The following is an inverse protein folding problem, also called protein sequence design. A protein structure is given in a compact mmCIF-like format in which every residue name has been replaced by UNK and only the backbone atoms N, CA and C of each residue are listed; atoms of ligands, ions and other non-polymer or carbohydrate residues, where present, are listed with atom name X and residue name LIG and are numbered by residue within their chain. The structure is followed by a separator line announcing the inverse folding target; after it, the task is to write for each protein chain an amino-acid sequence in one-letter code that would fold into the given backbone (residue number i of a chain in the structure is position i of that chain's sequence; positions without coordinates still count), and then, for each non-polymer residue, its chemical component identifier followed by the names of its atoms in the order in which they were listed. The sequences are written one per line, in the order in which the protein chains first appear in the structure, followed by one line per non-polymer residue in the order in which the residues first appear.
data_IF_005285265065
#
_entry.id   IF_005285265065
#
_cell.length_a   1.000
_cell.length_b   1.000
_cell.length_c   1.000
_cell.angle_alpha   90.00
_cell.angle_beta   90.00
_cell.angle_gamma   90.00
#
_symmetry.space_group_name_H-M   'P 1'
#
loop_
_entity.id
_entity.type
_entity.pdbx_description
1 polymer ?
#
# COMPACT_ATOMS: atom_id res chain seq x y z
N UNK A 1 21.50 21.75 43.73
CA UNK A 1 20.51 21.90 43.83
C UNK A 1 20.25 21.81 45.54
N UNK A 2 20.51 20.42 45.88
CA UNK A 2 20.99 20.33 46.97
C UNK A 2 21.59 21.29 48.03
N UNK A 3 23.11 21.18 47.76
CA UNK A 3 23.80 22.31 48.69
C UNK A 3 23.39 24.03 48.67
N UNK A 4 22.94 24.44 47.71
CA UNK A 4 22.08 25.59 47.90
C UNK A 4 21.12 25.82 48.39
N UNK A 5 20.12 25.05 48.73
CA UNK A 5 19.03 25.07 49.40
C UNK A 5 19.59 24.35 51.12
N UNK A 6 20.64 24.04 51.66
CA UNK A 6 21.29 23.99 52.60
C UNK A 6 21.97 25.03 53.10
N UNK A 7 22.46 26.01 52.18
CA UNK A 7 23.29 27.26 52.52
C UNK A 7 22.35 28.37 52.80
N UNK A 8 20.75 28.49 52.04
CA UNK A 8 19.88 29.15 52.24
C UNK A 8 19.21 28.51 54.01
N UNK A 9 19.11 27.56 54.00
CA UNK A 9 18.68 27.17 55.57
C UNK A 9 19.23 27.55 56.49
N UNK A 10 21.06 27.38 56.18
CA UNK A 10 21.67 28.47 57.14
C UNK A 10 22.00 29.92 57.32
N UNK A 11 21.27 30.39 56.53
CA UNK A 11 21.33 31.97 56.22
C UNK A 11 22.51 32.52 55.63
N UNK A 12 23.49 31.38 55.29
CA UNK A 12 24.53 32.14 54.12
C UNK A 12 23.82 32.21 53.10
N UNK A 13 23.65 33.32 52.65
CA UNK A 13 23.63 34.14 51.92
C UNK A 13 24.60 34.20 50.42
N UNK A 14 25.67 34.52 51.19
CA UNK A 14 26.78 34.67 49.93
C UNK A 14 27.59 33.10 49.25
N UNK A 15 27.21 31.76 49.75
CA UNK A 15 27.18 30.55 49.49
C UNK A 15 25.74 30.34 48.52
N UNK A 16 24.92 31.00 48.76
CA UNK A 16 23.80 30.60 48.19
C UNK A 16 23.49 31.28 46.85
N UNK A 17 24.43 32.60 46.98
CA UNK A 17 24.33 32.97 45.54
C UNK A 17 25.16 32.89 44.85
N UNK A 18 26.61 32.56 45.30
CA UNK A 18 27.59 31.59 44.79
C UNK A 18 27.33 30.68 43.80
N UNK A 19 26.16 29.53 44.57
CA UNK A 19 26.47 28.49 44.17
C UNK A 19 24.95 28.56 42.90
N UNK A 20 24.12 29.65 42.83
CA UNK A 20 23.23 29.87 42.17
C UNK A 20 23.54 30.48 40.71
N UNK A 21 25.00 31.19 41.02
CA UNK A 21 25.38 32.00 39.75
C UNK A 21 26.18 31.18 39.01
N UNK A 22 26.95 30.20 39.77
CA UNK A 22 27.78 28.46 39.46
C UNK A 22 26.84 28.10 38.46
N UNK A 23 25.46 27.82 38.66
CA UNK A 23 24.62 27.41 38.09
C UNK A 23 23.47 28.06 37.10
N UNK A 24 23.77 29.31 36.96
CA UNK A 24 23.05 30.02 35.91
C UNK A 24 24.20 30.31 34.97
N UNK A 25 25.18 30.37 35.35
CA UNK A 25 26.63 30.50 34.47
C UNK A 25 26.40 28.87 33.38
N UNK A 26 26.19 28.17 33.96
CA UNK A 26 26.38 26.50 33.34
C UNK A 26 25.38 26.82 32.40
N UNK A 27 24.33 26.83 33.09
CA UNK A 27 22.91 27.12 31.87
C UNK A 27 23.34 28.36 31.06
N UNK A 28 23.79 28.95 31.24
CA UNK A 28 24.06 30.13 30.15
C UNK A 28 24.93 29.99 29.31
N UNK A 29 25.73 28.75 29.46
CA UNK A 29 26.78 28.19 28.61
C UNK A 29 26.78 27.89 27.01
N UNK A 30 27.67 28.77 26.23
CA UNK A 30 27.52 28.57 25.20
C UNK A 30 27.28 26.99 24.20
N UNK A 31 27.67 26.36 24.98
CA UNK A 31 27.23 24.71 25.06
C UNK A 31 25.27 24.13 25.33
N UNK A 32 24.84 24.82 26.54
CA UNK A 32 23.57 24.91 26.74
C UNK A 32 22.53 26.09 24.94
N UNK A 33 23.21 27.00 24.82
CA UNK A 33 22.42 27.83 23.88
C UNK A 33 22.61 27.04 22.33
N UNK A 34 23.41 25.83 22.24
CA UNK A 34 24.12 25.75 21.02
C UNK A 34 23.21 24.61 20.71
N UNK A 35 23.06 23.86 21.95
CA UNK A 35 21.90 22.42 21.72
C UNK A 35 20.18 23.26 21.89
N UNK A 36 20.29 24.14 22.74
CA UNK A 36 18.59 25.10 22.29
C UNK A 36 18.26 25.67 21.42
N UNK A 37 19.67 26.03 20.28
CA UNK A 37 19.43 26.16 19.01
C UNK A 37 19.19 25.35 18.05
N UNK A 38 19.65 23.83 18.49
CA UNK A 38 20.15 22.81 17.58
C UNK A 38 18.80 22.18 17.65
N UNK A 39 17.72 22.04 19.03
CA UNK A 39 16.65 21.92 19.29
C UNK A 39 15.41 22.40 18.63
N UNK A 40 16.01 23.75 18.78
CA UNK A 40 15.00 24.59 17.91
C UNK A 40 14.81 24.63 16.42
N UNK A 41 15.95 24.11 16.00
CA UNK A 41 16.56 24.25 14.28
C UNK A 41 15.66 22.76 13.73
N UNK A 42 16.14 21.91 14.59
CA UNK A 42 15.21 20.62 14.81
C UNK A 42 13.68 20.29 14.71
N UNK A 43 13.15 21.06 15.51
CA UNK A 43 12.10 21.47 15.42
C UNK A 43 11.18 21.99 14.82
N UNK A 44 12.32 23.09 14.14
CA UNK A 44 11.60 23.96 12.65
C UNK A 44 11.79 23.13 11.83
N UNK A 45 12.78 22.57 11.69
CA UNK A 45 12.60 20.90 10.61
C UNK A 45 11.76 20.51 10.53
N UNK A 46 11.19 19.86 11.96
CA UNK A 46 10.07 19.32 11.70
C UNK A 46 9.01 19.67 11.60
N UNK A 47 8.88 20.81 11.72
CA UNK A 47 7.14 21.63 11.39
C UNK A 47 7.55 22.40 10.09
N UNK A 48 8.51 22.41 9.33
CA UNK A 48 8.15 22.32 8.29
C UNK A 48 8.20 21.60 7.06
N UNK A 49 8.10 20.31 7.45
CA UNK A 49 8.27 18.72 7.06
C UNK A 49 6.65 19.22 6.70
N UNK A 50 6.25 19.29 5.15
CA UNK A 50 4.78 19.57 4.87
C UNK A 50 4.16 18.07 5.16
N UNK A 51 4.82 17.34 5.44
CA UNK A 51 4.44 15.59 6.20
C UNK A 51 3.36 15.23 6.81
N UNK A 52 2.80 16.08 7.76
CA UNK A 52 1.91 16.00 8.85
C UNK A 52 0.59 16.11 7.73
N UNK A 53 0.24 17.16 7.32
CA UNK A 53 -1.01 17.06 6.55
C UNK A 53 -1.75 16.30 5.45
N UNK A 54 0.00 15.97 4.41
CA UNK A 54 -0.56 15.05 3.04
C UNK A 54 -0.52 13.28 3.67
N UNK A 55 0.70 12.93 4.75
CA UNK A 55 0.27 12.12 5.00
C UNK A 55 -0.57 11.34 5.66
N UNK A 56 -0.76 12.21 6.84
CA UNK A 56 -2.31 12.23 7.67
C UNK A 56 -3.31 12.06 6.78
N UNK A 57 -3.46 12.98 5.72
CA UNK A 57 -4.93 12.58 4.91
C UNK A 57 -4.55 10.73 4.41
N UNK A 58 -3.40 10.68 3.46
CA UNK A 58 -3.21 9.15 2.86
C UNK A 58 -3.54 8.51 3.76
N UNK A 59 -3.40 8.63 5.31
CA UNK A 59 -3.19 7.87 6.02
C UNK A 59 -4.80 7.36 6.58
N UNK A 60 -5.26 8.23 6.98
CA UNK A 60 -6.67 8.79 7.85
C UNK A 60 -8.27 8.29 6.94
N UNK A 61 -7.68 8.54 5.40
CA UNK A 61 -8.53 8.53 4.82
C UNK A 61 -8.70 7.66 3.01
N UNK A 62 -7.34 8.28 2.49
CA UNK A 62 -7.35 7.58 1.21
C UNK A 62 -6.90 6.59 1.46
N UNK A 63 -5.84 5.75 1.82
CA UNK A 63 -5.58 4.08 2.80
C UNK A 63 -6.43 3.55 2.60
N UNK A 64 -7.38 3.82 3.77
CA UNK A 64 -8.66 3.06 3.88
C UNK A 64 -9.88 3.17 2.75
N UNK A 65 -9.86 4.04 2.06
CA UNK A 65 -10.85 3.77 1.09
C UNK A 65 -10.16 3.00 -0.39
N UNK A 66 -9.16 3.08 -0.68
CA UNK A 66 -8.51 2.14 -1.49
C UNK A 66 -8.26 1.01 -1.31
N UNK A 67 -7.91 0.33 0.10
CA UNK A 67 -8.44 -0.73 0.53
C UNK A 67 -9.94 -1.15 0.56
N UNK A 68 -10.63 -0.23 0.79
CA UNK A 68 -12.14 -1.11 0.58
C UNK A 68 -12.28 -0.93 -0.61
N UNK A 69 -11.90 -0.46 -1.79
CA UNK A 69 -12.39 -0.80 -3.05
C UNK A 69 -11.86 -1.79 -3.66
N UNK A 70 -10.32 -2.13 -2.93
CA UNK A 70 -10.01 -3.23 -3.96
C UNK A 70 -10.29 -4.82 -3.18
N UNK A 71 -10.69 -4.43 -2.18
CA UNK A 71 -11.91 -6.14 -1.73
C UNK A 71 -12.78 -5.93 -2.34
N UNK A 72 -13.71 -4.21 -2.92
CA UNK A 72 -14.89 -4.68 -3.36
C UNK A 72 -14.01 -5.16 -5.31
N UNK A 73 -13.33 -4.69 -5.80
CA UNK A 73 -12.92 -5.48 -6.64
C UNK A 73 -12.89 -6.74 -6.87
N UNK A 74 -12.00 -7.27 -5.49
CA UNK A 74 -11.62 -8.48 -5.54
C UNK A 74 -12.93 -9.78 -5.54
N UNK A 75 -14.38 -9.23 -4.92
CA UNK A 75 -15.01 -9.94 -4.18
C UNK A 75 -15.71 -9.57 -6.03
N UNK A 76 -16.11 -8.54 -6.24
CA UNK A 76 -16.80 -8.15 -7.88
C UNK A 76 -15.89 -9.49 -8.44
N UNK A 77 -14.94 -9.56 -9.14
CA UNK A 77 -14.13 -10.25 -9.98
C UNK A 77 -14.27 -11.99 -9.17
N UNK A 78 -14.48 -12.42 -8.16
CA UNK A 78 -14.56 -13.43 -8.31
C UNK A 78 -15.85 -13.79 -8.67
N UNK A 79 -16.78 -12.84 -8.51
CA UNK A 79 -18.47 -13.62 -8.61
C UNK A 79 -18.32 -13.48 -10.10
N UNK A 80 -18.05 -12.65 -10.99
CA UNK A 80 -18.39 -12.39 -12.14
C UNK A 80 -17.20 -13.73 -12.71
N UNK A 81 -16.27 -14.21 -12.36
CA UNK A 81 -15.19 -15.09 -12.80
C UNK A 81 -15.90 -16.47 -12.61
N UNK A 82 -16.64 -16.78 -11.16
CA UNK A 82 -17.20 -18.49 -11.00
C UNK A 82 -18.92 -18.23 -12.31
N UNK A 83 -19.41 -16.86 -11.91
CA UNK A 83 -20.42 -17.03 -12.69
C UNK A 83 -20.63 -16.88 -14.61
N UNK A 84 -18.92 -16.79 -14.94
CA UNK A 84 -18.79 -16.82 -16.57
C UNK A 84 -18.59 -18.41 -16.26
N UNK A 85 -17.55 -19.22 -16.02
CA UNK A 85 -17.32 -20.55 -15.41
C UNK A 85 -18.67 -21.62 -15.32
N UNK A 86 -19.75 -20.89 -15.05
CA UNK A 86 -20.90 -22.02 -14.83
C UNK A 86 -21.74 -22.11 -16.46
N UNK A 87 -21.41 -20.40 -16.76
CA UNK A 87 -22.15 -20.51 -17.72
C UNK A 87 -21.73 -20.89 -19.52
N UNK A 88 -20.44 -21.11 -18.77
CA UNK A 88 -19.39 -21.81 -20.36
C UNK A 88 -19.55 -23.29 -19.66
N UNK A 89 -19.55 -23.91 -19.12
CA UNK A 89 -20.17 -25.62 -18.61
C UNK A 89 -21.41 -25.75 -18.84
N UNK A 90 -22.38 -24.63 -18.35
CA UNK A 90 -23.48 -25.07 -19.13
C UNK A 90 -23.62 -24.98 -20.73
N UNK A 91 -22.75 -23.74 -21.23
CA UNK A 91 -23.38 -23.90 -22.65
C UNK A 91 -22.06 -25.29 -23.41
N UNK A 92 -21.22 -25.65 -22.75
CA UNK A 92 -20.51 -27.08 -23.24
C UNK A 92 -21.54 -28.32 -22.93
N UNK A 93 -21.95 -28.29 -21.85
CA UNK A 93 -22.96 -29.51 -21.93
C UNK A 93 -24.45 -29.40 -23.17
N UNK A 94 -24.90 -27.80 -23.53
CA UNK A 94 -26.11 -27.39 -24.06
C UNK A 94 -25.17 -28.01 -25.80
N UNK A 95 -23.88 -27.93 -26.29
CA UNK A 95 -23.44 -27.85 -27.15
C UNK A 95 -23.28 -29.45 -27.48
N UNK A 96 -22.81 -30.37 -26.25
CA UNK A 96 -22.44 -31.70 -26.63
C UNK A 96 -23.94 -32.49 -26.87
N UNK A 97 -25.09 -31.91 -26.36
CA UNK A 97 -26.57 -32.39 -26.07
C UNK A 97 -27.31 -31.89 -27.59
N UNK A 98 -26.59 -30.90 -28.26
CA UNK A 98 -26.67 -31.25 -29.74
C UNK A 98 -26.07 -31.64 -30.88
N UNK A 99 -24.71 -31.95 -29.82
CA UNK A 99 -23.57 -32.30 -31.39
C UNK A 99 -24.50 -34.12 -31.72
N UNK A 100 -25.32 -34.58 -30.23
CA UNK A 100 -25.65 -36.09 -30.46
C UNK A 100 -27.02 -36.05 -31.46
N UNK A 101 -27.32 -35.26 -31.77
CA UNK A 101 -28.99 -34.44 -32.77
C UNK A 101 -28.70 -34.38 -34.35
N UNK A 102 -29.22 -35.10 -34.68
CA UNK A 102 -29.11 -34.73 -36.54
C UNK A 102 -29.70 -33.29 -36.85
N UNK A 103 -29.25 -32.56 -37.78
CA UNK A 103 -29.53 -31.06 -38.04
C UNK A 103 -30.05 -30.36 -37.25
N UNK A 104 -29.36 -29.00 -35.98
CA UNK A 104 -29.80 -28.26 -35.19
C UNK A 104 -30.84 -27.10 -36.45
N UNK A 105 -32.16 -27.51 -36.37
CA UNK A 105 -33.21 -26.12 -37.02
C UNK A 105 -32.63 -24.44 -35.92
N UNK A 106 -32.91 -23.38 -36.93
CA UNK A 106 -32.59 -22.68 -36.37
C UNK A 106 -33.30 -21.81 -35.24
N UNK A 107 -34.09 -22.60 -34.57
CA UNK A 107 -35.40 -22.41 -33.52
C UNK A 107 -34.83 -23.60 -32.59
N UNK A 108 -33.90 -24.39 -32.70
CA UNK A 108 -33.48 -25.35 -31.77
C UNK A 108 -33.50 -24.91 -30.26
N UNK A 109 -34.12 -25.21 -29.25
CA UNK A 109 -34.27 -24.94 -27.78
C UNK A 109 -32.56 -24.73 -27.21
N UNK A 110 -32.04 -25.79 -27.37
CA UNK A 110 -30.25 -26.06 -26.87
C UNK A 110 -30.26 -24.98 -27.32
N UNK A 111 -29.90 -24.55 -29.28
CA UNK A 111 -28.81 -23.31 -29.09
C UNK A 111 -29.64 -21.93 -28.77
N UNK A 112 -30.63 -22.10 -28.42
CA UNK A 112 -31.25 -20.62 -28.15
C UNK A 112 -30.79 -20.79 -26.44
N UNK A 113 -30.68 -21.74 -25.86
CA UNK A 113 -29.68 -21.55 -24.27
C UNK A 113 -28.39 -21.15 -24.40
N UNK A 114 -27.34 -22.16 -25.51
CA UNK A 114 -26.56 -21.08 -25.82
C UNK A 114 -26.11 -19.67 -25.91
N UNK A 115 -27.01 -19.69 -26.84
CA UNK A 115 -27.38 -17.86 -27.33
C UNK A 115 -27.49 -17.19 -25.75
N UNK A 116 -28.19 -17.55 -24.63
CA UNK A 116 -28.90 -17.02 -23.73
C UNK A 116 -27.39 -17.32 -22.55
N UNK A 117 -27.06 -17.99 -22.66
CA UNK A 117 -25.46 -18.15 -21.21
C UNK A 117 -24.11 -17.05 -22.55
N UNK A 118 -24.24 -16.86 -23.35
CA UNK A 118 -23.19 -16.56 -24.23
C UNK A 118 -23.79 -14.31 -23.95
N UNK A 119 -24.99 -14.90 -24.03
CA UNK A 119 -25.46 -12.62 -23.39
C UNK A 119 -25.35 -12.53 -21.93
N UNK A 120 -25.82 -13.46 -21.10
CA UNK A 120 -25.51 -13.78 -19.79
C UNK A 120 -23.73 -13.70 -19.26
N UNK A 121 -22.80 -14.30 -20.11
CA UNK A 121 -21.22 -13.85 -19.74
C UNK A 121 -20.69 -12.87 -20.49
N UNK A 122 -21.46 -12.21 -21.18
CA UNK A 122 -21.21 -11.05 -21.84
C UNK A 122 -21.72 -10.28 -20.49
N UNK A 123 -22.70 -10.21 -19.75
CA UNK A 123 -23.30 -9.35 -19.13
C UNK A 123 -22.72 -9.52 -17.33
N UNK A 124 -22.07 -10.39 -17.40
CA UNK A 124 -21.19 -10.26 -16.17
C UNK A 124 -20.01 -10.16 -16.38
N UNK A 125 -19.31 -9.97 -17.45
CA UNK A 125 -18.02 -9.06 -17.60
C UNK A 125 -18.18 -7.28 -17.94
N UNK A 126 -19.29 -7.20 -17.93
CA UNK A 126 -19.30 -5.76 -18.14
C UNK A 126 -19.02 -4.82 -16.63
N UNK A 127 -19.16 -5.62 -15.54
CA UNK A 127 -18.18 -4.97 -14.27
C UNK A 127 -16.51 -5.04 -14.44
N UNK A 128 -16.12 -5.48 -15.60
CA UNK A 128 -14.79 -5.57 -15.74
C UNK A 128 -14.16 -3.96 -16.40
N UNK A 129 -15.04 -2.81 -16.71
CA UNK A 129 -14.79 -1.42 -16.78
C UNK A 129 -14.62 -0.27 -15.74
N UNK A 130 -15.41 -1.01 -14.85
CA UNK A 130 -16.29 -0.28 -13.18
C UNK A 130 -15.03 -0.90 -12.40
N UNK A 131 -14.53 -2.27 -12.36
CA UNK A 131 -13.04 -2.82 -11.73
C UNK A 131 -11.85 -1.93 -12.42
N UNK A 132 -11.21 -1.87 -13.14
CA UNK A 132 -10.67 -1.24 -14.21
C UNK A 132 -10.55 0.11 -13.72
N UNK A 133 -11.37 1.07 -13.75
CA UNK A 133 -11.25 2.66 -13.25
C UNK A 133 -10.83 2.19 -11.56
N UNK A 134 -11.50 1.43 -11.02
CA UNK A 134 -11.22 1.20 -9.63
C UNK A 134 -9.78 0.62 -9.47
N UNK A 135 -9.04 0.15 -10.24
CA UNK A 135 -7.58 -0.36 -9.66
C UNK A 135 -7.10 1.00 -10.49
N UNK A 136 -7.22 1.53 -10.88
CA UNK A 136 -6.28 3.07 -12.07
C UNK A 136 -6.64 4.11 -10.79
N UNK A 137 -7.86 4.18 -10.02
CA UNK A 137 -8.14 5.11 -8.82
C UNK A 137 -7.31 4.91 -7.54
N UNK A 138 -6.90 3.86 -7.18
CA UNK A 138 -6.29 3.06 -6.19
C UNK A 138 -4.66 2.45 -6.46
N UNK A 139 -4.05 2.73 -7.93
CA UNK A 139 -2.80 3.11 -8.24
C UNK A 139 -2.34 4.34 -7.99
N UNK A 140 -3.11 5.20 -8.42
CA UNK A 140 -3.24 7.11 -8.07
C UNK A 140 -3.02 6.95 -6.84
N UNK A 141 -3.34 6.13 -5.77
CA UNK A 141 -3.32 6.74 -4.29
C UNK A 141 -2.18 5.81 -4.09
N UNK A 142 -1.89 4.99 -4.30
CA UNK A 142 -0.29 4.22 -3.99
C UNK A 142 0.75 5.20 -4.05
N UNK A 143 0.48 5.54 -5.69
CA UNK A 143 1.63 6.77 -6.23
C UNK A 143 1.76 8.29 -5.52
N UNK A 144 0.74 8.48 -4.69
CA UNK A 144 0.45 9.42 -3.62
C UNK A 144 1.47 9.46 -2.54
N UNK A 145 0.96 8.07 -2.27
CA UNK A 145 1.95 7.21 -0.52
C UNK A 145 3.55 7.35 -1.22
N UNK A 146 3.81 6.85 -2.34
CA UNK A 146 5.23 6.77 -2.45
C UNK A 146 5.75 7.46 -2.50
N UNK A 147 4.77 8.78 -3.95
CA UNK A 147 6.05 10.67 -3.38
C UNK A 147 5.93 11.29 -1.79
N UNK A 148 5.00 10.89 -1.41
CA UNK A 148 5.35 11.11 0.22
C UNK A 148 6.49 10.76 1.03
N UNK A 149 6.35 9.19 1.15
CA UNK A 149 7.58 8.51 1.42
C UNK A 149 9.26 8.89 0.95
N UNK A 150 8.93 9.21 -0.33
CA UNK A 150 10.18 9.31 -1.39
C UNK A 150 10.81 10.94 -0.39
N UNK A 151 9.92 12.17 -0.36
CA UNK A 151 9.61 13.18 0.16
C UNK A 151 10.45 13.31 1.87
N UNK A 152 10.34 12.29 2.29
CA UNK A 152 10.63 11.60 3.60
C UNK A 152 12.35 11.33 3.68
N UNK A 153 12.36 10.80 2.64
CA UNK A 153 13.37 9.96 2.44
C UNK A 153 14.62 11.24 2.09
N UNK A 154 14.48 11.84 0.88
CA UNK A 154 15.47 12.85 1.08
C UNK A 154 15.18 14.10 1.80
N UNK A 155 14.20 14.76 2.78
CA UNK A 155 14.20 15.39 3.84
C UNK A 155 15.36 14.92 4.97
N UNK A 156 15.42 13.84 5.03
CA UNK A 156 16.22 12.82 6.46
C UNK A 156 17.35 12.62 5.61
N UNK A 157 17.75 13.35 4.75
CA UNK A 157 19.26 12.73 3.96
C UNK A 157 19.51 11.55 2.79
N UNK A 158 18.55 10.84 2.77
CA UNK A 158 18.46 8.96 2.68
C UNK A 158 18.10 9.29 1.15
N UNK A 159 18.92 9.39 0.53
CA UNK A 159 18.83 8.68 -0.29
C UNK A 159 18.06 7.39 -0.69
N UNK A 160 16.39 7.25 -1.21
CA UNK A 160 15.68 6.19 -1.53
C UNK A 160 16.41 5.56 -2.22
N UNK A 161 17.00 4.82 -1.78
CA UNK A 161 17.98 3.58 -2.62
C UNK A 161 16.97 2.75 -3.48
N UNK A 162 17.22 2.33 -4.68
CA UNK A 162 16.04 1.98 -5.36
C UNK A 162 15.78 0.51 -4.82
N UNK A 163 14.56 0.66 -4.56
CA UNK A 163 13.70 -0.31 -3.50
C UNK A 163 13.85 -1.56 -4.28
N UNK A 164 14.40 -2.27 -4.08
CA UNK A 164 14.54 -4.11 -4.59
C UNK A 164 12.67 -4.14 -5.26
N UNK A 165 11.86 -4.21 -6.12
CA UNK A 165 10.50 -3.99 -5.97
C UNK A 165 10.24 -5.22 -5.10
N UNK A 166 9.25 -5.07 -4.22
CA UNK A 166 8.40 -6.28 -3.24
C UNK A 166 8.32 -7.12 -3.96
N UNK A 167 8.70 -8.43 -3.87
CA UNK A 167 8.89 -9.31 -4.60
C UNK A 167 7.40 -9.73 -4.73
N UNK A 168 6.96 -9.22 -5.62
CA UNK A 168 5.07 -9.73 -6.09
C UNK A 168 4.49 -11.15 -5.85
N UNK A 169 4.26 -11.10 -5.12
CA UNK A 169 3.67 -13.12 -4.99
C UNK A 169 2.55 -12.60 -5.64
N UNK A 170 2.66 -13.08 -6.90
CA UNK A 170 2.04 -12.92 -7.77
C UNK A 170 2.71 -13.53 -9.30
N UNK A 171 1.69 -13.92 -10.21
CA UNK A 171 2.31 -14.34 -11.58
C UNK A 171 3.03 -13.76 -11.89
N UNK A 172 4.39 -13.98 -13.08
CA UNK A 172 5.05 -12.73 -13.73
C UNK A 172 4.41 -12.34 -14.47
N UNK A 173 4.26 -10.90 -14.71
CA UNK A 173 3.89 -9.85 -15.19
C UNK A 173 4.77 -9.57 -16.45
N UNK A 174 4.87 -10.19 -17.83
CA UNK A 174 5.75 -10.56 -18.75
C UNK A 174 5.96 -8.59 -18.98
N UNK A 175 7.43 -8.48 -19.15
CA UNK A 175 7.55 -6.82 -19.22
C UNK A 175 7.44 -5.90 -18.16
N UNK A 176 7.07 -6.27 -17.29
CA UNK A 176 7.17 -5.56 -15.91
C UNK A 176 7.80 -5.91 -14.83
N UNK A 177 7.52 -7.42 -14.80
CA UNK A 177 8.67 -8.33 -13.57
C UNK A 177 10.24 -8.49 -14.64
N UNK A 178 11.12 -7.28 -13.67
CA UNK A 178 12.72 -8.20 -14.07
C UNK A 178 12.87 -9.18 -13.56
N UNK A 179 12.39 -10.18 -12.76
CA UNK A 179 12.26 -11.17 -12.10
C UNK A 179 11.68 -12.30 -12.07
N UNK A 180 10.59 -12.07 -13.48
CA UNK A 180 9.16 -12.87 -13.05
C UNK A 180 9.29 -14.45 -13.07
N UNK A 181 9.24 -15.03 -12.40
CA UNK A 181 9.46 -16.62 -11.77
C UNK A 181 9.17 -17.35 -12.98
N UNK A 182 10.28 -17.82 -14.16
CA UNK A 182 9.51 -18.25 -15.36
C UNK A 182 9.11 -19.59 -15.27
N UNK A 183 8.24 -20.28 -16.07
CA UNK A 183 7.75 -21.50 -16.43
C UNK A 183 9.00 -22.24 -16.48
N UNK A 184 10.22 -21.89 -16.65
CA UNK A 184 10.91 -23.16 -16.69
C UNK A 184 11.67 -23.47 -15.10
N UNK A 185 11.67 -22.14 -14.00
CA UNK A 185 11.57 -22.26 -12.69
C UNK A 185 10.74 -23.00 -11.80
N UNK A 186 9.60 -23.25 -12.13
CA UNK A 186 8.45 -24.44 -12.04
C UNK A 186 8.74 -25.51 -12.38
N UNK A 187 9.25 -25.88 -13.50
CA UNK A 187 9.55 -27.17 -13.72
C UNK A 187 11.18 -27.27 -13.40
N UNK A 188 12.21 -26.52 -12.77
CA UNK A 188 12.73 -26.63 -12.23
C UNK A 188 12.73 -26.96 -10.72
N UNK A 189 11.56 -26.68 -10.20
CA UNK A 189 10.89 -26.86 -9.15
C UNK A 189 10.71 -28.36 -8.72
N UNK A 190 9.17 -28.92 -9.82
CA UNK A 190 8.97 -29.75 -9.87
C UNK A 190 10.15 -30.72 -10.24
N UNK A 191 10.86 -30.77 -10.83
CA UNK A 191 12.29 -31.25 -11.03
C UNK A 191 12.87 -31.81 -9.69
N UNK A 192 13.13 -30.31 -8.94
CA UNK A 192 13.44 -30.65 -7.45
C UNK A 192 12.85 -31.30 -5.89
N UNK A 193 11.36 -31.60 -6.77
CA UNK A 193 10.53 -32.27 -5.99
C UNK A 193 10.44 -33.88 -6.44
N UNK A 194 10.88 -34.08 -7.83
CA UNK A 194 10.87 -35.65 -8.14
C UNK A 194 9.57 -35.96 -8.98
N UNK A 195 9.17 -34.88 -9.38
CA UNK A 195 7.54 -34.96 -10.28
C UNK A 195 8.07 -34.69 -11.69
#
# INVERSE_FOLDING_TARGET
MRSALHALEQGDEASYRSQIETLTQWRNSPIFSAFDRLARELTRSLETLPIDARLGALAGQELPDARARLDFVLQTTEEATHRTLDLVDASRAAIDSLRDREPALADDPELMNVRHHLSEISLAQEYQDLTGQTIKRVVGIVHQVEQALAAIGVAIGKQVSEVDPLRAEGPAIRGVDKHGVSQNDADSLLTDLGL
#
